data_IF_368675355820
#
_entry.id   IF_368675355820
#
_cell.length_a   1.000
_cell.length_b   1.000
_cell.length_c   1.000
_cell.angle_alpha   90.00
_cell.angle_beta   90.00
_cell.angle_gamma   90.00
#
_symmetry.space_group_name_H-M   'P 1'
#
loop_
_entity.id
_entity.type
_entity.pdbx_description
1 polymer ?
#
# COMPACT_ATOMS: atom_id res chain seq x y z
N UNK A 1 18.85 -4.04 -2.12
CA UNK A 1 17.58 -4.98 -2.16
C UNK A 1 16.91 -4.19 -1.52
N UNK A 2 15.71 -3.99 -1.95
CA UNK A 2 14.09 -3.15 -1.45
C UNK A 2 13.15 -4.54 -0.61
N UNK A 3 12.60 -3.72 0.15
CA UNK A 3 11.70 -4.91 0.46
C UNK A 3 10.05 -3.92 0.44
N UNK A 4 9.07 -4.15 -0.68
CA UNK A 4 8.23 -3.53 -1.13
C UNK A 4 7.05 -4.36 0.19
N UNK A 5 6.16 -3.35 0.35
CA UNK A 5 4.72 -3.82 1.24
C UNK A 5 3.74 -3.44 0.74
N UNK A 6 3.06 -4.31 0.00
CA UNK A 6 1.28 -4.02 -0.64
C UNK A 6 0.46 -4.00 0.51
N UNK A 7 0.19 -3.29 0.92
CA UNK A 7 -1.30 -3.00 1.46
C UNK A 7 -2.20 -2.11 1.47
N UNK A 8 -3.29 -2.54 1.58
CA UNK A 8 -4.55 -1.37 0.73
C UNK A 8 -4.64 -0.45 2.00
N UNK A 9 -4.86 -1.20 3.03
CA UNK A 9 -4.90 0.26 4.43
C UNK A 9 -3.85 0.21 5.14
N UNK A 10 -3.37 1.37 5.49
CA UNK A 10 -2.31 1.81 6.70
C UNK A 10 -2.46 2.66 7.49
N UNK A 11 -1.73 3.12 8.44
CA UNK A 11 -1.87 4.36 9.76
C UNK A 11 -1.85 5.75 8.60
N UNK A 12 -2.94 6.66 9.13
CA UNK A 12 -3.51 6.59 10.21
C UNK A 12 -5.06 5.77 10.55
N UNK A 13 -5.22 5.05 9.30
CA UNK A 13 -6.29 3.86 9.50
C UNK A 13 -6.05 3.53 10.72
N UNK A 14 -7.11 2.98 12.21
CA UNK A 14 -6.86 1.91 12.87
C UNK A 14 -7.44 0.77 12.69
N UNK A 15 -6.36 0.09 13.16
CA UNK A 15 -6.76 -1.52 12.51
C UNK A 15 -5.42 -2.58 12.73
N UNK A 16 -5.54 -3.91 13.36
CA UNK A 16 -4.69 -5.03 13.49
C UNK A 16 -3.20 -4.90 12.04
N UNK A 17 -4.28 -5.01 11.17
CA UNK A 17 -3.18 -4.66 9.82
C UNK A 17 -2.52 -3.60 9.10
N UNK A 18 -3.27 -2.22 9.41
CA UNK A 18 -1.89 -0.78 9.50
C UNK A 18 -1.11 -1.61 10.52
N UNK A 19 -1.23 -1.83 11.68
CA UNK A 19 -0.45 -1.42 12.57
C UNK A 19 0.54 -2.47 12.64
N UNK A 20 0.18 -3.71 12.21
CA UNK A 20 1.15 -5.01 12.17
C UNK A 20 2.44 -4.77 11.05
N UNK A 21 1.47 -4.00 9.83
CA UNK A 21 2.27 -3.24 8.86
C UNK A 21 3.33 -2.25 9.11
N UNK A 22 2.84 -1.30 10.32
CA UNK A 22 3.83 -0.23 10.72
C UNK A 22 5.27 -1.09 11.32
N UNK A 23 4.76 -1.93 12.13
CA UNK A 23 5.99 -2.25 13.15
C UNK A 23 6.53 -3.55 11.99
N UNK A 24 6.20 -4.25 11.11
CA UNK A 24 7.20 -4.69 10.17
C UNK A 24 8.09 -3.98 9.63
N UNK A 25 7.45 -2.58 8.88
CA UNK A 25 7.98 -1.88 8.05
C UNK A 25 9.34 -0.98 9.27
N UNK A 26 9.05 -0.30 9.91
CA UNK A 26 9.61 -0.20 11.59
C UNK A 26 11.33 -0.99 11.61
N UNK A 27 10.74 -2.05 11.99
CA UNK A 27 11.81 -2.97 12.46
C UNK A 27 12.48 -3.41 11.20
N UNK A 28 12.08 -3.62 9.80
CA UNK A 28 12.87 -3.71 8.55
C UNK A 28 13.39 -2.83 8.38
N UNK A 29 13.21 -1.47 8.39
CA UNK A 29 13.81 0.12 8.15
C UNK A 29 15.08 -0.22 9.06
N UNK A 30 14.61 0.18 10.34
CA UNK A 30 15.75 -0.50 12.03
C UNK A 30 16.82 -1.22 11.56
N UNK A 31 16.98 -2.36 10.61
CA UNK A 31 17.76 -3.13 10.51
C UNK A 31 18.42 -3.10 9.00
N UNK A 32 18.65 -1.96 8.44
CA UNK A 32 19.10 -1.21 7.81
C UNK A 32 18.66 -1.85 6.20
N UNK A 33 17.20 -2.43 6.42
CA UNK A 33 17.05 -2.15 5.12
C UNK A 33 15.68 -1.33 4.25
N UNK A 34 15.96 -0.91 3.01
CA UNK A 34 15.74 0.09 2.21
C UNK A 34 13.70 -0.41 2.43
N UNK A 35 13.13 0.04 3.25
CA UNK A 35 11.29 -0.61 3.05
C UNK A 35 10.30 0.85 2.27
N UNK A 36 9.52 0.32 1.37
CA UNK A 36 8.42 1.26 0.98
C UNK A 36 7.22 0.52 1.01
N UNK A 37 6.45 1.08 2.09
CA UNK A 37 4.98 0.89 1.89
C UNK A 37 3.96 1.03 0.78
N UNK A 38 3.19 0.82 -0.24
CA UNK A 38 2.14 0.84 -0.85
C UNK A 38 0.86 0.92 -0.51
N UNK A 39 0.12 2.01 -0.27
CA UNK A 39 -1.03 1.77 0.19
C UNK A 39 -2.27 3.08 -0.30
N UNK A 40 -3.18 2.70 0.21
CA UNK A 40 -4.08 3.78 -0.19
C UNK A 40 -4.18 5.58 0.46
N UNK A 41 -5.10 6.42 -0.08
CA UNK A 41 -5.39 7.33 0.76
C UNK A 41 -5.97 6.96 1.60
N UNK A 42 -5.79 6.88 2.76
CA UNK A 42 -6.97 6.51 4.13
C UNK A 42 -8.14 7.30 4.11
N UNK A 43 -9.40 6.37 4.17
CA UNK A 43 -10.47 6.59 4.78
C UNK A 43 -10.73 7.76 5.10
N UNK A 44 -12.17 8.72 5.19
CA UNK A 44 -12.64 9.35 5.92
C UNK A 44 -12.74 8.63 7.29
N UNK A 45 -12.23 9.76 8.34
CA UNK A 45 -11.98 11.02 8.37
C UNK A 45 -10.89 11.64 7.75
N UNK A 46 -10.05 10.49 7.58
CA UNK A 46 -8.27 11.21 7.79
C UNK A 46 -7.76 11.63 6.48
N UNK A 47 -9.05 11.22 5.27
CA UNK A 47 -8.32 11.14 3.95
C UNK A 47 -8.51 13.23 3.08
N UNK A 48 -9.12 13.85 4.81
CA UNK A 48 -9.14 15.61 4.28
C UNK A 48 -7.37 16.01 4.00
N UNK A 49 -6.12 15.67 4.48
CA UNK A 49 -5.02 16.10 4.22
C UNK A 49 -4.83 15.61 2.61
N UNK A 50 -5.37 15.17 1.72
CA UNK A 50 -4.86 14.33 0.83
C UNK A 50 -6.75 14.74 -0.37
N UNK A 51 -7.64 15.48 -0.32
CA UNK A 51 -8.57 15.60 -0.94
C UNK A 51 -8.41 16.03 -2.58
N UNK A 52 -7.28 16.73 -2.98
CA UNK A 52 -7.16 16.54 -4.60
C UNK A 52 -5.97 16.01 -4.72
N UNK A 53 -5.73 14.89 -4.03
CA UNK A 53 -3.92 14.42 -4.61
C UNK A 53 -4.38 12.85 -5.14
N UNK A 54 -4.19 12.81 -6.44
CA UNK A 54 -4.16 11.40 -7.21
C UNK A 54 -3.30 10.22 -6.47
N UNK A 55 -1.94 11.00 -5.72
CA UNK A 55 -1.06 9.71 -4.82
C UNK A 55 -0.18 10.92 -4.14
N UNK A 56 0.31 10.49 -3.30
CA UNK A 56 1.47 11.19 -2.39
C UNK A 56 2.61 10.35 -2.03
N UNK A 57 3.53 11.26 -1.83
CA UNK A 57 4.78 10.21 -1.38
C UNK A 57 4.94 10.67 0.46
N UNK A 58 5.19 10.35 0.97
CA UNK A 58 5.71 10.42 2.60
C UNK A 58 6.60 9.83 2.79
N UNK A 59 7.22 10.19 3.89
CA UNK A 59 8.75 9.51 4.86
C UNK A 59 8.34 9.60 6.21
N UNK A 60 8.58 8.62 6.93
CA UNK A 60 8.30 8.65 8.43
C UNK A 60 9.41 7.38 8.77
N UNK A 61 10.14 8.16 10.06
CA UNK A 61 11.18 7.52 10.43
C UNK A 61 12.12 6.95 9.74
N UNK A 62 12.27 6.50 8.71
CA UNK A 62 13.11 6.02 7.71
C UNK A 62 12.49 4.81 6.66
N UNK A 63 10.82 4.65 6.81
CA UNK A 63 10.06 4.04 5.81
C UNK A 63 9.28 5.14 5.17
N UNK A 64 8.92 4.64 3.64
CA UNK A 64 8.96 5.67 2.50
C UNK A 64 7.22 4.74 2.43
N UNK A 65 6.09 5.84 2.55
CA UNK A 65 4.97 5.27 2.36
C UNK A 65 4.19 6.22 1.08
N UNK A 66 4.03 5.47 -0.32
CA UNK A 66 3.27 6.10 -0.90
C UNK A 66 1.94 5.44 -0.88
N UNK A 67 1.24 6.76 -1.33
CA UNK A 67 -0.71 6.39 -1.13
C UNK A 67 -1.07 6.97 -2.40
N UNK A 68 -1.97 6.17 -2.09
CA UNK A 68 -2.71 6.50 -4.28
C UNK A 68 -4.19 6.26 -3.80
N UNK A 69 -4.99 7.05 -4.65
CA UNK A 69 -5.98 7.74 -4.61
C UNK A 69 -7.12 6.57 -4.85
N UNK A 70 -8.23 5.98 -4.17
CA UNK A 70 -9.21 4.86 -4.09
C UNK A 70 -10.24 5.42 -4.32
N UNK A 71 -11.31 4.61 -4.26
CA UNK A 71 -12.90 4.93 -4.12
C UNK A 71 -12.93 4.40 -2.66
N UNK A 72 -13.82 5.60 -1.82
CA UNK A 72 -14.26 5.47 -0.96
C UNK A 72 -15.98 4.55 -0.39
N UNK A 73 -16.65 4.51 -1.66
CA UNK A 73 -18.00 3.86 -1.41
C UNK A 73 -17.95 3.16 -0.42
N UNK A 74 -18.98 2.82 0.35
CA UNK A 74 -19.39 1.08 1.08
C UNK A 74 -20.34 0.11 0.62
N UNK A 75 -19.98 0.21 -0.60
CA UNK A 75 -21.11 -0.76 -1.11
C UNK A 75 -20.33 -1.65 -1.67
N UNK A 76 -20.98 -2.94 -1.74
CA UNK A 76 -20.09 -4.04 -2.05
C UNK A 76 -19.72 -3.95 -3.78
N UNK A 77 -20.25 -3.50 -4.65
CA UNK A 77 -19.64 -3.15 -5.82
C UNK A 77 -18.36 -2.19 -5.97
N UNK A 78 -18.83 -0.96 -5.00
CA UNK A 78 -18.01 -0.13 -4.82
C UNK A 78 -16.43 -0.37 -4.02
N UNK A 79 -16.35 -1.59 -3.21
CA UNK A 79 -15.29 -2.13 -2.62
C UNK A 79 -14.21 -3.05 -3.73
N UNK A 80 -15.48 -3.47 -4.60
CA UNK A 80 -14.79 -4.35 -5.74
C UNK A 80 -13.68 -2.70 -6.69
N UNK A 81 -14.20 -2.11 -6.95
CA UNK A 81 -14.01 -1.15 -7.23
C UNK A 81 -12.57 -0.77 -7.09
N UNK A 82 -12.64 -0.34 -5.76
CA UNK A 82 -11.43 0.49 -4.97
C UNK A 82 -10.49 -0.80 -5.28
N UNK A 83 -10.86 -1.87 -5.09
CA UNK A 83 -9.98 -3.04 -5.23
C UNK A 83 -9.09 -3.25 -6.47
N UNK A 84 -9.83 -2.95 -7.30
CA UNK A 84 -9.51 -2.97 -8.42
C UNK A 84 -8.60 -1.73 -9.29
N UNK A 85 -8.98 -0.54 -8.34
CA UNK A 85 -8.11 0.70 -8.78
C UNK A 85 -6.75 0.57 -7.84
N UNK A 86 -6.86 -0.10 -6.75
CA UNK A 86 -5.21 -0.59 -6.05
C UNK A 86 -4.82 -1.46 -7.00
N UNK A 87 -5.36 -2.51 -7.14
CA UNK A 87 -4.52 -3.41 -8.29
C UNK A 87 -3.78 -2.66 -9.42
N UNK A 88 -4.70 -1.75 -9.69
CA UNK A 88 -4.17 -0.90 -10.94
C UNK A 88 -2.74 -0.11 -10.49
N UNK A 89 -2.90 0.45 -9.65
CA UNK A 89 -1.75 1.30 -9.10
C UNK A 89 -0.51 0.63 -8.61
N UNK A 90 -1.07 -0.69 -7.92
CA UNK A 90 0.45 -1.55 -7.65
C UNK A 90 1.11 -2.17 -8.51
N UNK A 91 0.30 -2.40 -9.40
CA UNK A 91 0.92 -2.97 -11.25
C UNK A 91 1.86 -2.09 -11.63
N UNK A 92 1.43 -0.42 -11.74
CA UNK A 92 2.40 0.50 -12.13
C UNK A 92 3.32 0.54 -11.44
N UNK A 93 3.45 0.09 -9.89
CA UNK A 93 4.90 0.27 -9.03
C UNK A 93 5.52 -0.91 -9.23
N UNK A 94 5.26 -1.85 -9.52
CA UNK A 94 5.52 -3.30 -9.64
C UNK A 94 6.66 -3.27 -10.92
N UNK A 95 6.36 -2.28 -11.71
CA UNK A 95 7.50 -2.22 -12.34
C UNK A 95 8.27 -1.35 -11.89
N UNK A 96 8.48 -0.89 -11.32
CA UNK A 96 10.17 -0.25 -10.89
C UNK A 96 10.69 -1.53 -9.43
N UNK A 97 9.95 -2.71 -9.60
CA UNK A 97 10.73 -3.58 -9.00
C UNK A 97 12.21 -4.33 -9.70
N UNK A 98 13.00 -4.41 -8.90
CA UNK A 98 14.00 -4.91 -9.53
C UNK A 98 14.41 -6.83 -9.20
N UNK A 99 15.20 -7.36 -9.78
CA UNK A 99 15.79 -8.54 -9.58
C UNK A 99 16.13 -8.50 -7.87
N UNK A 100 15.85 -9.06 -7.21
CA UNK A 100 16.04 -9.29 -6.03
C UNK A 100 15.64 -8.23 -4.49
N UNK A 101 14.79 -7.94 -5.27
CA UNK A 101 13.51 -7.19 -4.02
C UNK A 101 13.07 -7.90 -3.52
N UNK A 102 12.29 -8.03 -2.62
CA UNK A 102 11.68 -8.57 -1.68
C UNK A 102 9.92 -8.02 -1.96
N UNK A 103 8.63 -8.76 -1.91
CA UNK A 103 7.60 -8.29 -1.80
C UNK A 103 6.63 -8.86 -1.17
N UNK A 104 6.17 -7.95 -0.12
CA UNK A 104 5.24 -8.54 1.09
C UNK A 104 3.88 -7.88 0.44
N UNK A 105 3.23 -9.40 -0.04
CA UNK A 105 1.76 -8.96 -0.38
C UNK A 105 0.57 -9.12 0.53
N UNK A 106 -0.14 -8.14 1.02
CA UNK A 106 -1.21 -8.14 1.73
C UNK A 106 -2.81 -7.62 1.20
N UNK A 107 -2.91 -8.14 0.14
CA UNK A 107 -3.73 -7.78 -1.02
C UNK A 107 -5.03 -8.53 -0.72
N UNK A 108 -6.40 -8.28 -1.38
CA UNK A 108 -7.85 -8.71 -0.87
C UNK A 108 -7.17 -10.12 -2.23
N UNK A 109 -8.07 -10.94 -1.70
CA UNK A 109 -7.79 -12.66 -2.34
C UNK A 109 -8.14 -12.29 -3.97
N UNK A 110 -9.53 -12.35 -4.70
CA UNK A 110 -9.21 -11.83 -5.80
C UNK A 110 -8.09 -11.44 -6.87
N UNK A 111 -7.05 -10.82 -6.32
CA UNK A 111 -6.44 -9.94 -7.39
C UNK A 111 -4.63 -10.58 -7.03
N UNK A 112 -4.23 -11.39 -6.12
CA UNK A 112 -3.35 -11.83 -5.91
C UNK A 112 -2.62 -12.59 -7.02
N UNK A 113 -3.59 -13.71 -7.85
CA UNK A 113 -3.38 -14.14 -8.86
C UNK A 113 -3.35 -14.00 -9.86
N UNK A 114 -3.85 -12.42 -10.41
CA UNK A 114 -2.96 -11.64 -11.17
C UNK A 114 -2.10 -10.92 -11.14
N UNK A 115 -1.45 -9.99 -10.19
CA UNK A 115 -0.33 -10.00 -9.66
C UNK A 115 1.39 -10.97 -9.56
N UNK A 116 0.70 -11.40 -8.56
CA UNK A 116 1.89 -13.58 -8.47
C UNK A 116 2.37 -13.13 -10.04
N UNK A 117 2.04 -13.94 -10.89
CA UNK A 117 2.11 -13.92 -12.22
C UNK A 117 2.86 -13.23 -12.47
N UNK A 118 3.34 -12.10 -12.28
CA UNK A 118 4.81 -10.88 -12.42
C UNK A 118 5.47 -10.08 -11.67
N UNK A 119 5.67 -10.83 -10.10
CA UNK A 119 6.57 -10.79 -9.72
C UNK A 119 7.38 -11.93 -9.40
#
# INVERSE_FOLDING_TARGET
>A
MKIWIFTMYYLPEFGSAPILMDELATYLADQGYSTEIITTIPRPPHHLKYRFKLWQKETKDSVTIRRYRTNFTRHHLGRLLAWSIYTFWSRWVLRRVKKGDVLLLRLPPLLLGLIAKKA
#
